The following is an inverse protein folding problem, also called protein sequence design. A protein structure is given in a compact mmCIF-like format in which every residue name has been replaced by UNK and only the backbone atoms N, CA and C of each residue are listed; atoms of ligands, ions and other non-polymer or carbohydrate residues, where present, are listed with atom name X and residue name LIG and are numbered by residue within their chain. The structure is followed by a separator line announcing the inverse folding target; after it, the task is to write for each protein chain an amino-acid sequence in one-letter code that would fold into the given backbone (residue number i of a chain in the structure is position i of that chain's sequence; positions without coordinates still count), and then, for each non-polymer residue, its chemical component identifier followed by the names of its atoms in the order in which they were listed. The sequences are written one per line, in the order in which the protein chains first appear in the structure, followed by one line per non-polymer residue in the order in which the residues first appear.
data_IF_264507330728
#
_entry.id   IF_264507330728
#
_cell.length_a   1.000
_cell.length_b   1.000
_cell.length_c   1.000
_cell.angle_alpha   90.00
_cell.angle_beta   90.00
_cell.angle_gamma   90.00
#
_symmetry.space_group_name_H-M   'P 1'
#
loop_
_entity.id
_entity.type
_entity.pdbx_description
1 polymer ?
#
# COMPACT_ATOMS: atom_id res chain seq x y z
N UNK A 1 22.45 -9.92 -3.21
CA UNK A 1 21.72 -9.11 -2.32
C UNK A 1 21.64 -7.30 -2.48
N UNK A 2 22.87 -6.76 -2.14
CA UNK A 2 23.46 -5.33 -1.62
C UNK A 2 23.16 -4.80 -3.85
N UNK A 3 23.77 -5.24 -4.37
CA UNK A 3 23.83 -5.19 -5.82
C UNK A 3 22.17 -4.78 -6.65
N UNK A 4 21.27 -6.09 -5.84
CA UNK A 4 20.15 -6.13 -6.74
C UNK A 4 18.97 -4.53 -5.77
N UNK A 5 19.53 -4.35 -4.67
CA UNK A 5 18.56 -3.01 -3.31
C UNK A 5 19.73 -2.05 -4.40
N UNK A 6 20.74 -1.80 -4.59
CA UNK A 6 21.50 -0.44 -5.39
C UNK A 6 20.68 -0.90 -6.85
N UNK A 7 20.58 -1.70 -7.55
CA UNK A 7 20.42 -1.51 -8.95
C UNK A 7 18.64 -0.67 -9.28
N UNK A 8 17.51 -1.46 -7.84
CA UNK A 8 16.76 -1.26 -7.91
C UNK A 8 16.21 0.42 -7.44
N UNK A 9 17.34 0.85 -6.46
CA UNK A 9 17.31 2.29 -5.93
C UNK A 9 17.93 2.98 -7.26
N UNK A 10 18.63 2.18 -8.01
CA UNK A 10 19.36 3.49 -9.20
C UNK A 10 18.27 3.51 -10.05
N UNK A 11 17.06 2.52 -10.39
CA UNK A 11 16.04 2.82 -11.23
C UNK A 11 15.12 3.47 -10.91
N UNK A 12 14.73 3.47 -9.44
CA UNK A 12 13.75 4.45 -8.85
C UNK A 12 14.15 5.88 -9.38
N UNK A 13 15.33 6.10 -8.96
CA UNK A 13 16.20 7.33 -9.30
C UNK A 13 15.61 7.91 -10.26
N UNK A 14 16.32 7.07 -11.72
CA UNK A 14 15.96 7.60 -12.96
C UNK A 14 14.42 7.80 -13.10
N UNK A 15 13.45 7.31 -12.39
CA UNK A 15 11.73 7.15 -12.71
C UNK A 15 11.89 8.54 -12.51
N UNK A 16 12.21 8.63 -10.88
CA UNK A 16 11.85 10.24 -10.23
C UNK A 16 12.22 11.24 -10.80
N UNK A 17 13.11 11.45 -11.27
CA UNK A 17 13.91 12.12 -12.32
C UNK A 17 13.79 12.34 -13.69
N UNK A 18 12.61 11.29 -13.98
CA UNK A 18 12.03 11.55 -15.44
C UNK A 18 11.45 12.56 -15.59
N UNK A 19 11.42 13.46 -17.05
CA UNK A 19 10.66 14.57 -17.47
C UNK A 19 8.87 14.30 -16.93
N UNK A 20 8.96 13.26 -17.31
CA UNK A 20 7.00 13.14 -16.93
C UNK A 20 6.86 13.31 -15.64
N UNK A 21 7.57 12.44 -14.82
CA UNK A 21 7.18 12.31 -13.43
C UNK A 21 7.56 14.00 -13.00
N UNK A 22 8.47 14.46 -13.69
CA UNK A 22 9.09 15.77 -13.07
C UNK A 22 7.70 17.08 -12.70
N UNK A 23 6.90 16.73 -14.12
CA UNK A 23 5.98 17.91 -14.62
C UNK A 23 4.53 17.14 -14.43
N UNK A 24 4.55 15.88 -14.44
CA UNK A 24 3.18 14.92 -14.76
C UNK A 24 3.09 13.91 -13.34
N UNK A 25 3.62 14.06 -12.62
CA UNK A 25 3.68 12.72 -11.23
C UNK A 25 2.51 12.60 -10.97
N UNK A 26 1.29 13.21 -11.08
CA UNK A 26 0.06 12.75 -10.34
C UNK A 26 -0.54 11.12 -11.66
N UNK A 27 -0.70 11.63 -12.52
CA UNK A 27 -0.67 11.38 -13.74
C UNK A 27 -0.32 9.49 -13.57
N UNK A 28 1.26 9.66 -13.60
CA UNK A 28 1.92 8.72 -13.25
C UNK A 28 1.90 7.74 -12.36
N UNK A 29 1.72 8.13 -11.60
CA UNK A 29 1.40 8.30 -9.88
C UNK A 29 -0.24 7.26 -9.76
N UNK A 30 -1.30 7.34 -10.57
CA UNK A 30 -2.00 7.13 -10.87
C UNK A 30 -2.52 5.74 -11.68
N UNK A 31 -1.75 5.99 -12.54
CA UNK A 31 -1.19 4.41 -13.70
C UNK A 31 -0.87 3.35 -12.58
N UNK A 32 0.28 4.01 -11.93
CA UNK A 32 1.49 2.89 -11.23
C UNK A 32 0.23 2.30 -10.06
N UNK A 33 -0.50 3.11 -9.46
CA UNK A 33 -1.46 2.54 -8.27
C UNK A 33 -2.42 1.31 -8.95
N UNK A 34 -2.82 1.57 -10.18
CA UNK A 34 -3.76 0.85 -11.18
C UNK A 34 -2.79 -0.34 -11.25
N UNK A 35 -2.03 -0.28 -12.19
CA UNK A 35 -1.31 -0.95 -12.39
C UNK A 35 -0.76 -2.51 -11.03
N UNK A 36 -0.38 -1.64 -10.14
CA UNK A 36 -0.14 -2.10 -9.09
C UNK A 36 -1.58 -2.76 -8.37
N UNK A 37 -2.48 -2.24 -8.26
CA UNK A 37 -3.99 -2.98 -7.93
C UNK A 37 -3.79 -4.44 -8.56
N UNK A 38 -4.10 -3.92 -9.98
CA UNK A 38 -4.15 -5.31 -10.84
C UNK A 38 -3.15 -6.51 -10.88
N UNK A 39 -1.90 -6.27 -10.49
CA UNK A 39 -0.89 -7.12 -9.93
C UNK A 39 -1.36 -7.72 -8.33
N UNK A 40 -1.71 -6.70 -7.36
CA UNK A 40 -2.49 -6.95 -6.22
C UNK A 40 -3.79 -8.60 -6.20
N UNK A 41 -4.48 -8.01 -7.32
CA UNK A 41 -5.59 -8.76 -7.77
C UNK A 41 -5.19 -10.27 -8.38
N UNK A 42 -3.89 -10.31 -9.20
CA UNK A 42 -3.78 -11.24 -9.57
C UNK A 42 -3.05 -12.25 -8.91
N UNK A 43 -2.19 -11.86 -8.00
CA UNK A 43 -1.68 -12.24 -6.74
C UNK A 43 -2.65 -12.90 -5.73
N UNK A 44 -3.63 -12.43 -5.27
CA UNK A 44 -4.66 -13.28 -4.59
C UNK A 44 -5.78 -13.76 -5.29
N UNK A 45 -5.57 -14.31 -6.81
CA UNK A 45 -6.65 -14.92 -7.65
C UNK A 45 -7.87 -14.11 -8.41
N UNK A 46 -7.36 -12.93 -8.35
CA UNK A 46 -8.62 -12.20 -9.31
C UNK A 46 -8.18 -11.92 -10.09
N UNK A 47 -8.76 -11.10 -11.47
CA UNK A 47 -8.61 -10.65 -12.73
C UNK A 47 -7.83 -9.23 -12.78
N UNK A 48 -7.17 -9.32 -13.66
CA UNK A 48 -5.79 -8.23 -14.02
C UNK A 48 -6.85 -7.36 -15.26
N UNK A 49 -8.58 -7.55 -15.17
CA UNK A 49 -8.83 -6.91 -16.56
C UNK A 49 -9.80 -5.73 -16.08
N UNK A 50 -9.65 -4.89 -16.49
CA UNK A 50 -10.31 -3.46 -16.24
C UNK A 50 -11.07 -3.53 -17.87
N UNK A 51 -12.88 -3.66 -17.50
CA UNK A 51 -13.62 -3.68 -18.41
C UNK A 51 -13.80 -2.36 -19.28
N UNK A 52 -14.16 -2.27 -20.50
CA UNK A 52 -13.83 -1.30 -21.30
C UNK A 52 -14.76 -0.35 -21.03
N UNK A 53 -15.72 -0.30 -20.22
CA UNK A 53 -16.74 0.93 -19.32
C UNK A 53 -16.60 1.44 -17.94
N UNK A 54 -15.57 0.52 -18.10
CA UNK A 54 -14.90 1.05 -16.13
C UNK A 54 -15.38 0.08 -15.32
N UNK A 55 -16.53 -0.59 -15.55
CA UNK A 55 -16.77 -1.31 -14.87
C UNK A 55 -16.19 -2.54 -13.95
N UNK A 56 -15.73 -2.72 -12.67
CA UNK A 56 -15.06 -3.80 -11.68
C UNK A 56 -15.93 -4.53 -11.12
N UNK A 57 -16.09 -5.69 -11.52
CA UNK A 57 -16.91 -6.77 -11.61
C UNK A 57 -16.39 -7.67 -10.38
N UNK A 58 -15.23 -8.07 -10.88
CA UNK A 58 -14.08 -8.90 -9.27
C UNK A 58 -14.08 -8.09 -8.27
N UNK A 59 -14.75 -8.86 -7.51
CA UNK A 59 -14.76 -8.20 -5.97
C UNK A 59 -13.23 -8.07 -5.69
N UNK A 60 -12.33 -9.07 -6.10
CA UNK A 60 -10.64 -8.50 -5.71
C UNK A 60 -10.03 -7.64 -6.01
N UNK A 61 -10.37 -7.43 -7.62
CA UNK A 61 -9.68 -5.86 -7.83
C UNK A 61 -10.60 -4.83 -7.77
N UNK A 62 -11.89 -4.54 -7.08
CA UNK A 62 -12.48 -3.90 -6.73
C UNK A 62 -11.96 -3.43 -5.09
N UNK A 63 -11.47 -4.30 -4.42
CA UNK A 63 -10.93 -4.17 -3.15
C UNK A 63 -9.08 -3.91 -3.55
N UNK A 64 -8.76 -4.37 -4.24
CA UNK A 64 -7.41 -3.51 -4.60
C UNK A 64 -6.98 -2.22 -5.36
N UNK A 65 -8.27 -1.94 -6.05
CA UNK A 65 -8.49 -0.63 -6.70
C UNK A 65 -8.77 0.60 -5.34
N UNK A 66 -9.48 0.27 -4.51
CA UNK A 66 -9.73 0.74 -3.23
C UNK A 66 -8.71 1.62 -2.05
N UNK A 67 -7.82 0.04 -2.00
CA UNK A 67 -6.89 0.33 -1.28
C UNK A 67 -5.38 1.00 -2.12
N UNK A 68 -5.41 0.74 -3.58
CA UNK A 68 -4.74 2.02 -4.27
C UNK A 68 -4.86 3.24 -3.96
N UNK A 69 -6.14 3.79 -4.08
CA UNK A 69 -6.73 4.94 -3.90
C UNK A 69 -6.24 5.80 -2.38
N UNK A 70 -6.42 4.67 -1.29
CA UNK A 70 -5.95 4.97 -0.20
C UNK A 70 -4.56 5.29 -0.01
N UNK A 71 -3.53 4.95 -0.93
CA UNK A 71 -2.21 5.06 -1.43
C UNK A 71 -1.80 6.35 -1.97
N UNK A 72 -2.67 6.78 -2.62
CA UNK A 72 -1.94 7.73 -3.51
C UNK A 72 -2.37 9.13 -2.87
N UNK A 73 -2.20 10.04 -3.68
CA UNK A 73 -2.34 11.65 -3.42
C UNK A 73 -2.26 11.83 -1.68
N UNK A 74 -2.94 12.62 -1.40
CA UNK A 74 -3.22 13.46 0.07
C UNK A 74 -3.90 11.94 0.92
N UNK A 75 -4.52 11.12 0.41
CA UNK A 75 -5.14 9.86 1.28
C UNK A 75 -4.05 9.22 1.68
N UNK A 76 -2.68 8.82 0.63
CA UNK A 76 -1.51 8.27 1.88
C UNK A 76 -0.68 9.30 2.62
N UNK A 77 -0.47 10.66 2.49
CA UNK A 77 -0.54 11.37 3.59
C UNK A 77 -1.08 11.14 5.01
N UNK A 78 -2.54 11.00 4.47
CA UNK A 78 -3.43 10.83 5.93
C UNK A 78 -3.22 9.62 6.52
N UNK A 79 -3.12 8.40 5.38
CA UNK A 79 -2.68 7.37 6.02
C UNK A 79 -1.61 7.04 6.94
N UNK A 80 -0.65 7.79 6.33
CA UNK A 80 0.80 7.65 6.68
C UNK A 80 0.51 8.39 8.30
N UNK A 81 0.17 9.38 8.44
CA UNK A 81 -0.04 9.83 9.47
C UNK A 81 -0.95 9.09 10.57
N UNK A 82 -1.79 8.69 10.40
CA UNK A 82 -2.64 7.26 10.64
C UNK A 82 -1.53 6.09 11.60
N UNK A 83 -0.95 5.83 10.25
CA UNK A 83 -0.09 4.54 10.94
C UNK A 83 1.52 5.08 11.68
N UNK A 84 1.45 5.94 11.54
CA UNK A 84 2.72 6.56 12.66
C UNK A 84 2.30 6.28 13.70
N UNK A 85 1.25 6.83 14.24
CA UNK A 85 0.37 6.93 15.77
C UNK A 85 -0.44 5.99 16.26
N UNK A 86 -1.19 5.24 14.67
CA UNK A 86 -2.12 3.75 15.48
C UNK A 86 -1.98 2.99 14.31
N UNK A 87 -1.45 2.03 13.88
CA UNK A 87 -0.45 1.29 13.03
C UNK A 87 -2.04 0.49 12.71
N UNK A 88 -2.12 -0.24 13.98
CA UNK A 88 -3.46 -1.46 14.01
C UNK A 88 -4.71 -0.65 13.25
N UNK A 89 -5.27 0.60 13.18
CA UNK A 89 -5.92 0.90 13.06
C UNK A 89 -5.68 1.52 11.61
N UNK A 90 -4.31 1.88 10.88
CA UNK A 90 -4.80 1.62 9.71
C UNK A 90 -4.86 0.42 9.03
N UNK A 91 -4.73 -0.40 9.58
CA UNK A 91 -4.29 -1.87 8.93
C UNK A 91 -6.03 -2.39 8.98
N UNK A 92 -6.86 -2.17 9.92
CA UNK A 92 -7.70 -2.33 10.01
C UNK A 92 -8.54 -1.51 9.24
N UNK A 93 -8.62 -0.10 9.14
CA UNK A 93 -9.00 0.56 7.52
C UNK A 93 -8.37 0.19 5.93
N UNK A 94 -7.12 0.04 5.67
CA UNK A 94 -6.99 -1.06 4.57
C UNK A 94 -7.72 -2.64 4.49
N UNK A 95 -7.52 -3.03 5.54
CA UNK A 95 -8.82 -4.38 5.84
C UNK A 95 -10.05 -4.36 4.96
N UNK A 96 -10.86 -3.53 6.11
CA UNK A 96 -12.12 -3.29 5.68
C UNK A 96 -12.19 -2.53 4.03
N UNK A 97 -11.35 -1.43 3.52
CA UNK A 97 -11.28 -1.54 1.85
C UNK A 97 -11.13 -2.83 0.95
N UNK A 98 -10.28 -3.77 1.42
CA UNK A 98 -9.58 -4.79 0.46
C UNK A 98 -10.88 -5.80 0.53
N UNK A 99 -11.73 -5.89 1.71
CA UNK A 99 -12.71 -7.09 2.16
C UNK A 99 -14.11 -6.84 1.56
N UNK A 100 -14.46 -5.31 1.62
CA UNK A 100 -16.10 -4.92 1.46
C UNK A 100 -16.45 -5.86 0.38
N UNK A 101 -17.41 -6.23 0.30
CA UNK A 101 -18.10 -7.05 -0.79
C UNK A 101 -17.34 -8.69 -0.74
N UNK A 102 -16.76 -8.95 0.21
CA UNK A 102 -16.31 -10.47 0.68
C UNK A 102 -16.25 -11.25 1.52
N UNK A 103 -15.86 -10.75 2.72
CA UNK A 103 -16.29 -10.79 3.97
C UNK A 103 -17.07 -10.15 4.46
N UNK A 104 -18.40 -10.87 5.51
CA UNK A 104 -18.91 -10.53 6.53
C UNK A 104 -18.66 -8.98 7.01
N UNK A 105 -19.81 -8.51 7.05
CA UNK A 105 -19.53 -6.98 7.51
C UNK A 105 -19.07 -6.82 8.74
N UNK A 106 -19.22 -8.08 9.55
CA UNK A 106 -19.20 -7.98 11.07
C UNK A 106 -17.13 -8.30 11.22
N UNK A 107 -17.25 -8.75 10.75
CA UNK A 107 -15.27 -8.95 10.68
C UNK A 107 -14.86 -8.07 9.80
N UNK A 108 -15.08 -7.44 9.19
CA UNK A 108 -14.42 -5.99 8.29
C UNK A 108 -13.53 -5.29 9.25
N UNK A 109 -11.99 -4.87 9.16
CA UNK A 109 -11.07 -4.52 10.24
C UNK A 109 -11.40 -5.12 11.47
N UNK A 110 -11.60 -5.98 11.86
CA UNK A 110 -11.40 -6.56 13.10
C UNK A 110 -10.62 -7.98 12.81
N UNK A 111 -9.52 -8.03 13.68
CA UNK A 111 -8.26 -9.20 13.43
C UNK A 111 -9.29 -10.55 13.97
N UNK A 112 -8.87 -11.87 13.68
CA UNK A 112 -9.51 -12.94 14.49
C UNK A 112 -9.49 -13.29 15.70
N UNK A 113 -9.89 -13.48 16.47
CA UNK A 113 -9.42 -13.45 17.78
C UNK A 113 -8.41 -14.71 18.13
N UNK A 114 -7.31 -14.23 18.54
CA UNK A 114 -5.83 -15.64 18.65
C UNK A 114 -5.16 -14.96 18.15
N UNK A 115 -4.24 -15.34 17.45
CA UNK A 115 -2.93 -15.38 17.22
C UNK A 115 -2.79 -13.83 16.24
N UNK A 116 -4.13 -13.62 15.28
CA UNK A 116 -3.66 -12.77 14.58
C UNK A 116 -3.77 -11.51 15.37
N UNK A 117 -4.65 -11.24 16.31
CA UNK A 117 -3.80 -10.01 17.18
C UNK A 117 -2.69 -10.15 17.83
N UNK A 118 -2.55 -10.87 18.87
CA UNK A 118 -0.39 -10.93 19.10
C UNK A 118 0.14 -10.05 18.16
N UNK A 119 0.37 -10.94 16.89
CA UNK A 119 0.76 -10.72 16.04
C UNK A 119 0.93 -9.57 15.71
N UNK A 120 -0.70 -8.90 15.27
CA UNK A 120 -0.98 -7.50 14.82
C UNK A 120 0.06 -6.97 15.81
N UNK A 121 0.20 -6.89 17.16
CA UNK A 121 0.54 -5.77 18.13
C UNK A 121 1.80 -6.13 18.00
N UNK A 122 2.38 -7.19 17.88
CA UNK A 122 4.00 -7.21 17.99
C UNK A 122 4.29 -6.81 16.49
N UNK A 123 3.95 -6.70 15.79
CA UNK A 123 4.26 -5.97 14.19
C UNK A 123 4.15 -4.11 14.45
N UNK A 124 2.84 -4.24 14.81
CA UNK A 124 2.95 -2.84 15.00
C UNK A 124 4.21 -2.09 16.04
N UNK A 125 4.53 -2.76 16.94
CA UNK A 125 5.06 -2.43 18.09
C UNK A 125 6.80 -2.57 17.09
N UNK A 126 7.10 -3.51 15.93
CA UNK A 126 8.10 -3.45 15.40
C UNK A 126 8.02 -2.44 14.51
N UNK A 127 6.98 -1.82 13.83
CA UNK A 127 6.98 -0.72 12.85
C UNK A 127 6.90 0.73 13.16
N UNK A 128 6.41 0.83 14.21
CA UNK A 128 6.44 2.43 14.71
C UNK A 128 7.63 2.27 15.29
N UNK A 129 8.79 1.27 16.68
CA UNK A 129 9.47 0.95 17.03
C UNK A 129 11.08 1.97 16.21
N UNK A 130 10.78 2.20 15.27
CA UNK A 130 12.33 2.90 14.65
C UNK A 130 13.38 2.12 14.45
N UNK A 131 13.84 2.18 13.00
CA UNK A 131 15.50 2.00 12.97
C UNK A 131 15.85 2.24 14.35
N UNK A 132 16.71 1.48 14.96
CA UNK A 132 18.42 1.87 16.35
C UNK A 132 19.66 1.80 15.48
N UNK A 133 19.05 2.14 13.83
CA UNK A 133 20.49 2.58 13.38
C UNK A 133 20.91 4.30 13.62
N UNK A 134 22.19 4.66 14.17
CA UNK A 134 22.70 5.92 14.48
C UNK A 134 22.59 6.61 13.35
N UNK A 135 21.83 8.14 13.32
CA UNK A 135 22.05 8.88 12.43
C UNK A 135 23.30 9.19 12.18
N UNK A 136 24.03 8.75 11.06
CA UNK A 136 25.39 9.11 10.56
C UNK A 136 25.09 11.11 9.66
N UNK A 137 25.24 11.36 11.11
CA UNK A 137 25.33 13.22 10.42
C UNK A 137 26.92 13.49 9.63
N UNK A 138 27.05 13.20 8.57
CA UNK A 138 27.99 13.96 7.80
C UNK A 138 28.18 15.04 7.58
N UNK A 139 27.81 16.16 8.31
CA UNK A 139 28.06 17.63 7.77
C UNK A 139 29.30 17.48 7.10
N UNK A 140 29.44 18.13 5.49
CA UNK A 140 30.49 19.00 5.04
C UNK A 140 29.98 20.26 5.09
#
# INVERSE_FOLDING_TARGET
MPEAAEAARDALSKVHRHRANLRGWPVTAAEAAVRAARSSSALDGGTMKLSADGAVEDPILAGALRVGQALDGDALTQLAAVWSRAPLQALARLHVLAATGMADEDTLGRPRPGADTDRLELLAQLISGGPRCPRRFSRR
#
